data_IF_331118675742
#
_entry.id   IF_331118675742
#
_cell.length_a   1.000
_cell.length_b   1.000
_cell.length_c   1.000
_cell.angle_alpha   90.00
_cell.angle_beta   90.00
_cell.angle_gamma   90.00
#
_symmetry.space_group_name_H-M   'P 1'
#
loop_
_entity.id
_entity.type
_entity.pdbx_description
1 polymer ?
#
# COMPACT_ATOMS: atom_id res chain seq x y z
N UNK A 1 5.00 18.49 -2.25
CA UNK A 1 5.39 19.08 -3.55
C UNK A 1 4.87 17.79 -4.39
N UNK A 2 5.84 16.50 -4.88
CA UNK A 2 4.97 15.74 -5.77
C UNK A 2 3.30 15.00 -5.14
N UNK A 3 3.31 15.04 -4.38
CA UNK A 3 1.79 14.54 -3.96
C UNK A 3 0.50 15.40 -4.62
N UNK A 4 0.57 16.75 -4.07
CA UNK A 4 0.22 18.19 -4.69
C UNK A 4 -0.03 17.40 -6.44
N UNK A 5 1.24 17.54 -6.80
CA UNK A 5 1.52 17.52 -8.81
C UNK A 5 0.60 16.43 -9.06
N UNK A 6 0.66 15.21 -8.77
CA UNK A 6 0.33 13.79 -8.72
C UNK A 6 -1.79 14.18 -8.56
N UNK A 7 -1.78 14.63 -7.49
CA UNK A 7 -3.35 14.78 -7.37
C UNK A 7 -3.92 15.70 -7.84
N UNK A 8 -3.09 16.93 -8.48
CA UNK A 8 -3.26 17.89 -9.14
C UNK A 8 -3.71 16.98 -10.81
N UNK A 9 -2.25 16.55 -10.98
CA UNK A 9 -3.01 15.96 -12.52
C UNK A 9 -4.05 14.84 -12.57
N UNK A 10 -4.65 14.55 -11.99
CA UNK A 10 -5.40 13.15 -11.72
C UNK A 10 -6.53 13.98 -11.40
N UNK A 11 -6.97 15.38 -10.62
CA UNK A 11 -7.89 16.27 -11.22
C UNK A 11 -8.27 16.85 -12.22
N UNK A 12 -7.23 17.01 -13.13
CA UNK A 12 -6.84 17.98 -14.46
C UNK A 12 -7.41 16.72 -15.25
N UNK A 13 -7.45 15.73 -14.94
CA UNK A 13 -7.28 14.40 -15.89
C UNK A 13 -9.22 14.69 -15.65
N UNK A 14 -9.63 13.89 -14.15
CA UNK A 14 -11.41 13.93 -14.14
C UNK A 14 -11.70 14.82 -14.87
N UNK A 15 -11.31 15.82 -14.57
CA UNK A 15 -12.43 17.46 -15.17
C UNK A 15 -12.30 17.28 -17.17
N UNK A 16 -11.10 16.68 -17.51
CA UNK A 16 -11.29 16.85 -18.73
C UNK A 16 -11.11 15.48 -19.74
N UNK A 17 -11.32 14.18 -18.73
CA UNK A 17 -11.59 12.85 -19.11
C UNK A 17 -12.00 12.24 -20.38
N UNK A 18 -12.74 12.94 -20.92
CA UNK A 18 -13.77 12.93 -22.43
C UNK A 18 -13.15 13.52 -23.14
N UNK A 19 -12.22 14.54 -23.41
CA UNK A 19 -11.11 14.88 -24.30
C UNK A 19 -9.75 14.15 -23.93
N UNK A 20 -9.06 13.89 -23.16
CA UNK A 20 -7.87 13.40 -23.08
C UNK A 20 -8.01 12.00 -23.24
N UNK A 21 -8.89 11.20 -22.67
CA UNK A 21 -9.09 9.95 -23.03
C UNK A 21 -8.56 9.31 -24.78
N UNK A 22 -8.96 10.49 -25.67
CA UNK A 22 -8.66 10.82 -26.93
C UNK A 22 -7.41 11.25 -27.49
N UNK A 23 -6.65 11.79 -26.62
CA UNK A 23 -5.37 12.71 -27.04
C UNK A 23 -4.39 11.76 -26.23
N UNK A 24 -3.32 11.66 -27.14
CA UNK A 24 -1.92 11.37 -26.74
C UNK A 24 -1.24 11.84 -25.60
N UNK A 25 -0.94 11.11 -24.13
CA UNK A 25 -0.16 11.74 -23.48
C UNK A 25 0.44 10.73 -22.55
N UNK A 26 0.67 11.19 -21.17
CA UNK A 26 1.34 10.37 -20.42
C UNK A 26 0.70 9.60 -19.36
N UNK A 27 -1.11 10.05 -19.51
CA UNK A 27 -2.50 9.27 -19.12
C UNK A 27 -2.22 8.17 -19.67
N UNK A 28 -1.86 7.70 -20.43
CA UNK A 28 -2.45 6.70 -21.67
C UNK A 28 -1.46 5.77 -20.74
N UNK A 29 -0.12 5.66 -20.83
CA UNK A 29 0.93 4.96 -20.06
C UNK A 29 0.91 4.51 -18.76
N UNK A 30 0.03 5.62 -17.90
CA UNK A 30 -0.59 5.08 -16.66
C UNK A 30 -2.04 4.32 -16.74
N UNK A 31 -2.36 4.46 -17.38
CA UNK A 31 -3.43 3.32 -17.77
C UNK A 31 -2.73 1.89 -18.17
N UNK A 32 -2.13 1.79 -19.11
CA UNK A 32 -1.44 0.54 -19.54
C UNK A 32 -0.67 -0.11 -18.15
N UNK A 33 -0.22 0.62 -17.49
CA UNK A 33 0.58 0.19 -15.88
C UNK A 33 -1.09 -0.43 -15.05
N UNK A 34 -1.84 0.70 -15.04
CA UNK A 34 -2.91 0.30 -14.09
C UNK A 34 -3.35 -1.22 -14.77
N UNK A 35 -3.75 -1.23 -16.11
CA UNK A 35 -3.92 -2.60 -16.16
C UNK A 35 -3.08 -4.22 -16.39
N UNK A 36 -1.91 -3.61 -16.83
CA UNK A 36 -0.93 -4.46 -16.38
C UNK A 36 -0.87 -5.43 -14.88
N UNK A 37 -1.02 -4.33 -13.54
CA UNK A 37 -1.07 -4.33 -12.35
C UNK A 37 -2.75 -4.68 -12.52
N UNK A 38 -3.38 -4.88 -12.47
CA UNK A 38 -4.84 -5.35 -12.61
C UNK A 38 -4.74 -7.02 -13.34
N UNK A 39 -4.02 -6.67 -14.20
CA UNK A 39 -3.80 -8.42 -14.99
C UNK A 39 -3.29 -9.20 -13.73
N UNK A 40 -2.13 -8.64 -13.33
CA UNK A 40 -1.06 -9.42 -12.17
C UNK A 40 -2.19 -10.22 -10.74
N UNK A 41 -3.11 -8.89 -10.79
CA UNK A 41 -3.62 -9.06 -9.27
C UNK A 41 -4.36 -10.52 -9.90
N UNK A 42 -5.43 -9.98 -10.93
CA UNK A 42 -5.82 -11.50 -11.57
C UNK A 42 -5.78 -12.37 -11.63
N UNK A 43 -4.12 -12.88 -12.01
CA UNK A 43 -3.31 -13.92 -12.15
C UNK A 43 -3.87 -14.46 -10.18
N UNK A 44 -2.84 -13.89 -9.48
CA UNK A 44 -3.15 -13.84 -8.47
C UNK A 44 -3.80 -14.91 -7.87
N UNK A 45 -5.23 -14.25 -7.71
CA UNK A 45 -6.65 -14.39 -7.43
C UNK A 45 -7.20 -15.63 -8.75
N UNK A 46 -6.30 -16.39 -9.57
CA UNK A 46 -7.22 -17.72 -10.24
C UNK A 46 -6.30 -18.40 -9.45
N UNK A 47 -4.64 -18.35 -8.53
CA UNK A 47 -3.83 -18.98 -7.85
C UNK A 47 -4.82 -19.38 -6.72
N UNK A 48 -5.04 -18.21 -5.93
CA UNK A 48 -5.73 -18.53 -4.77
C UNK A 48 -7.35 -18.97 -4.72
N UNK A 49 -8.31 -18.80 -5.80
CA UNK A 49 -9.38 -19.55 -5.88
C UNK A 49 -8.92 -21.15 -6.31
N UNK A 50 -8.08 -21.81 -6.85
CA UNK A 50 -7.56 -22.99 -7.11
C UNK A 50 -7.04 -23.71 -6.27
N UNK A 51 -6.57 -22.97 -4.94
CA UNK A 51 -5.90 -23.49 -3.40
C UNK A 51 -6.86 -23.40 -2.26
N UNK A 52 -8.04 -22.47 -2.41
CA UNK A 52 -8.75 -21.55 -1.53
C UNK A 52 -9.08 -22.86 -0.58
N UNK A 53 -8.90 -22.66 0.49
CA UNK A 53 -9.82 -23.28 1.87
C UNK A 53 -10.17 -22.55 2.66
N UNK A 54 -11.67 -23.18 2.47
CA UNK A 54 -12.66 -21.46 3.58
C UNK A 54 -12.61 -21.52 5.07
N UNK A 55 -12.07 -23.05 5.43
CA UNK A 55 -11.77 -23.31 7.15
C UNK A 55 -10.38 -22.31 7.36
N UNK A 56 -9.03 -21.67 6.58
CA UNK A 56 -8.29 -21.47 6.93
C UNK A 56 -7.61 -20.30 6.17
N UNK A 57 -8.21 -19.17 5.87
CA UNK A 57 -7.83 -18.39 4.90
C UNK A 57 -7.29 -17.66 5.74
N UNK A 58 -6.13 -17.68 4.08
CA UNK A 58 -4.05 -17.13 4.75
C UNK A 58 -4.00 -15.30 4.22
N UNK A 59 -4.70 -14.89 4.08
CA UNK A 59 -4.86 -13.77 3.42
C UNK A 59 -6.47 -12.60 3.31
N UNK A 60 -5.76 -11.53 2.85
CA UNK A 60 -7.17 -10.88 2.40
C UNK A 60 -7.68 -11.09 1.17
N UNK A 61 -7.06 -11.95 0.53
CA UNK A 61 -7.57 -12.20 -0.97
C UNK A 61 -9.00 -13.71 -0.97
N UNK A 62 -7.83 -14.72 -0.05
CA UNK A 62 -8.80 -15.80 0.60
C UNK A 62 -10.08 -15.06 1.74
N UNK A 63 -10.20 -13.97 2.16
CA UNK A 63 -10.94 -13.53 2.97
C UNK A 63 -12.54 -13.52 2.48
N UNK A 64 -11.68 -12.27 0.93
CA UNK A 64 -12.74 -11.83 -0.05
C UNK A 64 -13.15 -13.09 -0.52
N UNK A 65 -12.82 -13.97 -1.12
CA UNK A 65 -13.51 -14.94 -1.92
C UNK A 65 -14.36 -16.06 -0.70
N UNK A 66 -13.78 -16.22 0.67
CA UNK A 66 -14.43 -16.83 1.11
C UNK A 66 -16.15 -16.00 1.96
N UNK A 67 -16.25 -14.47 1.81
CA UNK A 67 -16.92 -13.71 1.73
C UNK A 67 -18.01 -13.91 0.75
N UNK A 68 -17.76 -13.65 -0.55
CA UNK A 68 -18.19 -13.81 -1.62
C UNK A 68 -18.62 -14.70 -2.08
N UNK A 69 -18.56 -16.11 -1.05
CA UNK A 69 -19.23 -17.58 -1.54
C UNK A 69 -20.43 -17.31 0.06
N UNK A 70 -20.26 -16.52 1.03
CA UNK A 70 -21.12 -16.45 1.63
C UNK A 70 -22.46 -15.65 1.66
N UNK A 71 -22.12 -14.97 0.87
CA UNK A 71 -23.02 -13.76 0.12
C UNK A 71 -23.52 -13.90 -0.82
N UNK A 72 -23.08 -15.34 -1.63
CA UNK A 72 -23.86 -15.62 -3.50
C UNK A 72 -25.42 -15.38 -3.50
N UNK A 73 -25.90 -15.70 -2.30
CA UNK A 73 -27.34 -15.49 -2.96
C UNK A 73 -27.92 -13.68 -2.99
N UNK A 74 -26.96 -12.90 -2.29
CA UNK A 74 -27.62 -11.39 -2.07
C UNK A 74 -26.83 -10.95 -3.29
N UNK A 75 -27.92 -10.65 -4.17
CA UNK A 75 -27.88 -9.51 -5.51
C UNK A 75 -27.54 -8.12 -5.05
N UNK A 76 -27.42 -7.97 -4.22
CA UNK A 76 -26.53 -6.44 -3.55
C UNK A 76 -25.39 -6.70 -3.19
N UNK A 77 -24.62 -7.65 -3.34
CA UNK A 77 -23.71 -8.13 -2.74
C UNK A 77 -22.75 -6.99 -3.56
N UNK A 78 -21.59 -6.09 -2.38
CA UNK A 78 -20.10 -5.83 -2.86
C UNK A 78 -19.25 -6.67 -3.18
N UNK A 79 -19.59 -7.75 -2.80
CA UNK A 79 -18.63 -8.88 -2.90
C UNK A 79 -18.58 -9.60 -4.20
N UNK A 80 -17.58 -8.84 -5.39
CA UNK A 80 -17.54 -9.79 -6.64
C UNK A 80 -16.18 -9.35 -7.02
N UNK A 81 -15.88 -10.21 -7.83
CA UNK A 81 -14.78 -10.19 -8.68
C UNK A 81 -13.99 -9.18 -9.20
N UNK A 82 -14.76 -8.00 -9.68
CA UNK A 82 -14.22 -6.74 -9.47
C UNK A 82 -14.16 -5.91 -8.83
N UNK A 83 -14.58 -5.77 -8.02
CA UNK A 83 -14.47 -5.13 -6.47
C UNK A 83 -13.12 -5.83 -5.53
N UNK A 84 -13.41 -7.46 -5.81
CA UNK A 84 -12.02 -7.86 -5.53
C UNK A 84 -10.70 -7.10 -5.95
N UNK A 85 -10.81 -7.43 -7.42
CA UNK A 85 -9.97 -6.46 -8.11
C UNK A 85 -8.65 -5.72 -7.44
N UNK A 86 -10.05 -4.69 -8.10
CA UNK A 86 -9.68 -3.05 -7.88
C UNK A 86 -9.53 -2.44 -5.84
N UNK A 87 -10.19 -3.51 -4.82
CA UNK A 87 -9.34 -3.22 -3.91
C UNK A 87 -8.56 -3.98 -4.06
N UNK A 88 -7.82 -4.68 -4.07
CA UNK A 88 -6.83 -5.38 -3.96
C UNK A 88 -5.46 -4.48 -4.59
N UNK A 89 -5.77 -4.06 -5.53
CA UNK A 89 -5.02 -3.11 -6.67
C UNK A 89 -4.65 -2.04 -5.70
N UNK A 90 -6.22 -1.20 -5.21
CA UNK A 90 -5.55 0.10 -4.13
C UNK A 90 -4.93 -0.46 -3.01
N UNK A 91 -5.04 -1.39 -2.09
CA UNK A 91 -4.45 -1.69 -1.12
C UNK A 91 -2.92 -1.56 -1.50
N UNK A 92 -2.09 -2.26 -2.58
CA UNK A 92 -1.05 -2.43 -3.08
C UNK A 92 -0.38 -1.08 -3.54
N UNK A 93 -0.89 -0.21 -4.26
CA UNK A 93 -0.74 0.69 -4.11
C UNK A 93 -0.49 1.93 -3.29
N UNK A 94 -1.68 1.88 -2.65
CA UNK A 94 -1.65 2.86 -1.47
C UNK A 94 -0.69 2.49 -0.86
N UNK A 95 -0.30 1.09 -0.24
CA UNK A 95 0.44 0.52 1.11
C UNK A 95 1.74 0.65 0.08
N UNK A 96 2.30 0.83 -0.71
CA UNK A 96 3.34 0.69 -1.53
C UNK A 96 4.35 2.03 -1.32
N UNK A 97 3.40 2.61 -2.54
CA UNK A 97 4.36 4.10 -3.03
C UNK A 97 4.30 5.46 -1.30
N UNK A 98 3.69 5.15 -0.53
CA UNK A 98 3.37 6.27 0.87
C UNK A 98 4.24 5.57 1.10
N UNK A 99 4.28 4.38 1.58
CA UNK A 99 5.42 3.95 2.66
C UNK A 99 6.95 4.01 2.36
N UNK A 100 6.90 3.41 0.65
CA UNK A 100 8.55 3.73 0.29
C UNK A 100 9.13 5.48 0.01
N UNK A 101 8.45 6.05 -0.36
CA UNK A 101 8.71 7.61 -0.04
C UNK A 101 8.99 7.67 1.31
N UNK A 102 7.98 7.79 2.71
CA UNK A 102 8.37 8.28 3.59
C UNK A 102 9.35 7.67 3.87
N UNK A 103 9.75 6.05 3.67
CA UNK A 103 11.00 5.39 4.46
C UNK A 103 12.17 6.26 3.62
N UNK A 104 11.94 6.63 2.24
CA UNK A 104 13.09 7.35 1.36
C UNK A 104 13.80 8.74 1.74
N UNK A 105 12.71 9.02 2.15
CA UNK A 105 12.67 10.74 2.62
C UNK A 105 13.13 10.74 4.10
N UNK A 106 13.02 9.75 4.98
CA UNK A 106 13.15 9.38 6.95
C UNK A 106 14.63 9.37 6.85
N UNK A 107 15.52 8.36 6.03
CA UNK A 107 16.84 8.20 5.69
C UNK A 107 17.27 9.55 4.86
N UNK A 108 17.34 10.06 4.88
CA UNK A 108 17.40 10.99 3.64
C UNK A 108 17.48 12.36 5.00
N UNK A 109 16.74 12.16 5.75
CA UNK A 109 17.01 13.05 7.26
C UNK A 109 17.72 12.68 7.77
N UNK A 110 17.60 11.83 8.38
CA UNK A 110 18.72 11.24 9.34
C UNK A 110 20.42 11.36 8.89
N UNK A 111 20.22 11.11 7.72
CA UNK A 111 21.87 11.52 6.71
C UNK A 111 22.06 13.03 7.02
N UNK A 112 20.75 13.72 6.59
CA UNK A 112 21.13 15.55 6.74
C UNK A 112 21.55 16.03 8.59
N UNK A 113 20.62 15.23 8.97
CA UNK A 113 20.76 15.51 10.67
C UNK A 113 21.47 14.55 11.55
N UNK A 114 22.79 13.68 11.71
CA UNK A 114 23.06 13.06 11.84
C UNK A 114 23.40 12.90 13.85
N UNK A 115 22.97 14.03 14.00
CA UNK A 115 22.81 14.16 15.77
C UNK A 115 21.71 13.37 15.87
N UNK A 116 20.61 13.27 15.47
CA UNK A 116 19.44 12.99 15.08
C UNK A 116 19.45 11.87 15.19
N UNK A 117 19.75 11.02 14.18
CA UNK A 117 20.47 9.86 13.83
C UNK A 117 21.15 9.13 14.97
N UNK A 118 21.71 9.68 15.49
CA UNK A 118 23.03 9.21 16.76
C UNK A 118 22.13 8.80 17.79
N UNK A 119 21.11 9.78 17.90
CA UNK A 119 20.27 9.79 19.59
C UNK A 119 19.25 8.36 19.51
N UNK A 120 18.71 8.45 18.02
CA UNK A 120 17.83 6.90 17.32
C UNK A 120 18.27 5.90 17.85
N UNK A 121 19.70 5.69 17.46
CA UNK A 121 20.67 4.85 17.70
C UNK A 121 20.85 4.51 19.13
N UNK A 122 21.08 5.07 19.68
CA UNK A 122 21.47 5.26 21.01
C UNK A 122 19.87 4.66 21.21
N UNK A 123 18.91 4.94 21.10
CA UNK A 123 17.74 4.63 22.14
C UNK A 123 17.43 3.27 21.61
N UNK A 124 17.34 3.03 20.46
CA UNK A 124 17.72 1.43 19.43
C UNK A 124 18.47 0.32 20.50
N UNK A 125 19.96 1.07 21.06
CA UNK A 125 20.72 -0.04 21.64
C UNK A 125 20.41 -0.24 22.80
N UNK A 126 19.52 0.98 23.88
CA UNK A 126 19.61 0.83 25.23
C UNK A 126 18.07 -0.07 24.97
N UNK A 127 17.23 -0.18 23.96
CA UNK A 127 15.72 -0.55 24.12
C UNK A 127 15.87 -2.01 23.72
N UNK A 128 16.39 -2.07 22.25
CA UNK A 128 16.10 -3.25 21.42
C UNK A 128 17.59 -4.20 21.91
N UNK A 129 18.47 -3.49 21.93
CA UNK A 129 20.08 -3.68 21.76
C UNK A 129 20.38 -4.77 20.55
N UNK A 130 21.31 -5.47 20.24
CA UNK A 130 22.16 -6.14 19.07
C UNK A 130 21.82 -7.81 19.04
N UNK A 131 21.01 -8.30 20.22
CA UNK A 131 20.53 -9.85 20.25
C UNK A 131 19.50 -10.32 19.47
N UNK A 132 18.60 -9.26 19.18
CA UNK A 132 17.18 -9.42 18.99
C UNK A 132 16.50 -8.40 17.74
N UNK A 133 15.63 -8.44 16.91
CA UNK A 133 15.10 -7.81 16.18
C UNK A 133 14.23 -7.21 16.59
N UNK A 134 13.95 -5.71 16.42
CA UNK A 134 12.71 -4.77 16.76
C UNK A 134 11.60 -5.63 17.03
N UNK A 135 10.40 -4.99 17.73
CA UNK A 135 9.12 -5.18 17.70
C UNK A 135 7.72 -4.38 18.20
N UNK A 136 6.57 -4.27 18.09
CA UNK A 136 5.47 -3.11 18.13
C UNK A 136 5.53 -2.83 19.38
N UNK A 137 5.64 -4.01 20.53
CA UNK A 137 5.99 -3.63 21.74
C UNK A 137 7.26 -2.69 22.15
N UNK A 138 8.70 -2.49 21.52
CA UNK A 138 9.16 -1.50 21.77
C UNK A 138 8.92 -0.09 21.49
N UNK A 139 7.94 -0.17 20.78
CA UNK A 139 7.66 1.95 20.55
C UNK A 139 7.38 2.37 21.79
N UNK A 140 6.62 1.62 22.44
CA UNK A 140 6.13 2.09 23.63
C UNK A 140 7.57 2.76 24.92
N UNK A 141 8.23 2.18 24.81
CA UNK A 141 10.02 1.97 25.54
C UNK A 141 11.13 2.93 24.80
N UNK A 142 10.67 3.76 23.34
CA UNK A 142 11.42 4.57 22.30
C UNK A 142 10.67 5.88 22.16
N UNK A 143 10.41 6.70 23.21
CA UNK A 143 9.71 7.78 23.09
C UNK A 143 10.21 8.77 22.05
N UNK A 144 11.66 8.89 22.14
CA UNK A 144 12.76 9.63 20.88
C UNK A 144 12.88 9.03 19.75
N UNK A 145 13.07 7.91 19.38
CA UNK A 145 12.40 7.45 17.63
C UNK A 145 11.21 7.36 17.45
N UNK A 146 9.94 7.27 18.40
CA UNK A 146 8.73 7.38 17.89
C UNK A 146 8.17 9.00 17.49
N UNK A 147 8.99 9.91 18.48
CA UNK A 147 8.71 11.32 17.67
C UNK A 147 9.15 11.55 16.48
N UNK A 148 10.74 11.17 16.39
CA UNK A 148 11.34 11.51 14.64
C UNK A 148 10.78 10.63 13.44
N UNK A 149 9.84 9.54 14.09
CA UNK A 149 8.61 9.07 13.41
C UNK A 149 7.28 9.57 13.00
N UNK A 150 7.15 10.31 13.62
CA UNK A 150 5.51 11.79 13.80
C UNK A 150 6.27 13.24 13.03
N UNK A 151 6.95 13.31 13.00
CA UNK A 151 7.77 14.85 12.49
C UNK A 151 8.01 14.60 11.27
#
# INVERSE_FOLDING_TARGET
MLWTFLFLSFQLYQMFSKILDYLPGPHNRVFAEIDALKAFVSEEMKMHKGSLDPSSPQDYIDCFLCKMQKEKKNPNSSFHMENLITSTFDLFIAGSETTSTTIRYGLLLLLKYPKIQEKVQEEIDQVVGRSRRPCVADRSQMPYTDAVLHE
#
